data_IF_907889024395
#
_entry.id   IF_907889024395
#
_cell.length_a   1.000
_cell.length_b   1.000
_cell.length_c   1.000
_cell.angle_alpha   90.00
_cell.angle_beta   90.00
_cell.angle_gamma   90.00
#
_symmetry.space_group_name_H-M   'P 1'
#
loop_
_entity.id
_entity.type
_entity.pdbx_description
1 polymer ?
#
# COMPACT_ATOMS: atom_id res chain seq x y z
N UNK A 1 -6.51 19.12 15.73
CA UNK A 1 -7.40 20.21 14.75
C UNK A 1 -9.02 19.23 14.29
N UNK A 2 -10.34 19.67 14.80
CA UNK A 2 -11.03 18.67 14.09
C UNK A 2 -11.21 19.11 12.46
N UNK A 3 -11.25 18.09 12.21
CA UNK A 3 -11.69 17.76 10.69
C UNK A 3 -13.41 17.78 10.50
N UNK A 4 -13.71 19.13 10.09
CA UNK A 4 -15.39 18.79 9.51
C UNK A 4 -15.97 17.67 8.34
N UNK A 5 -16.46 16.57 8.73
CA UNK A 5 -16.91 16.05 8.02
C UNK A 5 -18.67 16.16 7.69
N UNK A 6 -18.78 16.15 6.51
CA UNK A 6 -20.09 16.17 6.19
C UNK A 6 -21.16 15.06 6.34
N UNK A 7 -20.14 14.01 6.22
CA UNK A 7 -21.15 12.38 6.90
C UNK A 7 -20.25 12.05 8.53
N UNK A 8 -20.60 11.10 9.11
CA UNK A 8 -20.19 10.60 10.21
C UNK A 8 -19.68 9.18 10.00
N UNK A 9 -18.19 9.59 9.05
CA UNK A 9 -18.16 7.76 8.84
C UNK A 9 -16.32 8.08 9.20
N UNK A 10 -15.64 7.80 10.53
CA UNK A 10 -14.17 7.81 11.31
C UNK A 10 -13.35 7.08 9.82
N UNK A 11 -12.51 7.88 9.74
CA UNK A 11 -11.89 7.34 8.68
C UNK A 11 -11.84 7.70 7.05
N UNK A 12 -13.42 7.93 6.84
CA UNK A 12 -13.34 7.91 5.70
C UNK A 12 -12.76 8.40 4.54
N UNK A 13 -12.14 10.04 5.26
CA UNK A 13 -11.57 11.11 4.59
C UNK A 13 -10.29 10.38 3.97
N UNK A 14 -9.79 10.15 5.94
CA UNK A 14 -8.49 9.04 5.07
C UNK A 14 -8.22 8.00 4.51
N UNK A 15 -8.90 7.04 4.14
CA UNK A 15 -8.94 5.81 3.00
C UNK A 15 -9.39 6.56 2.18
N UNK A 16 -10.06 7.51 1.70
CA UNK A 16 -10.32 7.93 0.22
C UNK A 16 -9.44 8.46 -0.39
N UNK A 17 -7.88 8.81 0.45
CA UNK A 17 -7.46 9.40 -0.14
C UNK A 17 -6.10 8.30 -0.45
N UNK A 18 -5.90 7.59 1.20
CA UNK A 18 -5.32 6.62 1.34
C UNK A 18 -5.16 5.29 0.22
N UNK A 19 -6.30 4.94 -0.40
CA UNK A 19 -6.51 3.61 -0.50
C UNK A 19 -6.18 4.14 -2.28
N UNK A 20 -6.79 4.85 -3.10
CA UNK A 20 -6.51 5.44 -4.51
C UNK A 20 -4.35 5.83 -4.61
N UNK A 21 -4.17 6.26 -3.18
CA UNK A 21 -3.04 6.51 -3.41
C UNK A 21 -1.90 5.40 -3.73
N UNK A 22 -2.45 4.14 -2.61
CA UNK A 22 -1.50 3.26 -2.16
C UNK A 22 -1.68 2.12 -3.56
N UNK A 23 -3.15 2.36 -4.55
CA UNK A 23 -3.65 1.71 -5.66
C UNK A 23 -2.32 2.42 -6.76
N UNK A 24 -2.44 3.60 -7.08
CA UNK A 24 -1.42 4.56 -8.19
C UNK A 24 0.32 3.55 -8.00
N UNK A 25 0.96 3.19 -6.63
CA UNK A 25 1.76 2.81 -6.53
C UNK A 25 2.07 1.62 -6.85
N UNK A 26 0.94 0.69 -6.88
CA UNK A 26 1.17 -0.76 -6.83
C UNK A 26 0.97 -0.76 -8.22
N UNK A 27 0.25 0.13 -9.29
CA UNK A 27 0.13 0.02 -10.63
C UNK A 27 1.69 0.65 -11.01
N UNK A 28 2.29 1.45 -10.63
CA UNK A 28 3.33 1.48 -11.15
C UNK A 28 4.23 0.28 -10.81
N UNK A 29 4.28 -0.40 -9.97
CA UNK A 29 4.77 -2.14 -9.90
C UNK A 29 4.49 -2.97 -10.90
N UNK A 30 3.21 -3.36 -10.89
CA UNK A 30 2.86 -4.22 -11.89
C UNK A 30 3.28 -3.72 -13.41
N UNK A 31 3.50 -2.60 -13.85
CA UNK A 31 3.67 -2.27 -15.01
C UNK A 31 5.12 -2.08 -15.37
N UNK A 32 5.55 -1.88 -14.31
CA UNK A 32 6.96 -2.18 -14.51
C UNK A 32 8.01 -0.71 -14.65
N UNK A 33 7.56 0.46 -14.18
CA UNK A 33 7.86 1.19 -14.55
C UNK A 33 8.71 1.81 -13.44
N UNK A 34 9.18 1.27 -12.32
CA UNK A 34 9.84 1.19 -10.75
C UNK A 34 9.52 0.09 -10.45
N UNK A 35 10.69 -0.26 -9.27
CA UNK A 35 10.47 -0.63 -8.14
C UNK A 35 10.06 -0.60 -6.68
N UNK A 36 9.41 -0.94 -5.66
CA UNK A 36 9.19 0.08 -5.06
C UNK A 36 9.41 0.26 -3.75
N UNK A 37 11.15 0.24 -3.92
CA UNK A 37 12.17 1.00 -3.33
C UNK A 37 12.58 2.57 -4.01
N UNK A 38 12.41 2.22 -5.30
CA UNK A 38 12.54 3.91 -6.42
C UNK A 38 11.41 3.96 -5.82
N UNK A 39 10.24 3.86 -5.94
CA UNK A 39 9.22 4.51 -5.92
C UNK A 39 8.92 5.44 -4.47
N UNK A 40 9.53 4.39 -3.06
CA UNK A 40 9.16 5.16 -2.13
C UNK A 40 10.32 6.30 -1.95
N UNK A 41 11.73 6.36 -2.44
CA UNK A 41 12.24 7.09 -2.49
C UNK A 41 12.17 8.40 -3.21
N UNK A 42 11.35 8.20 -3.99
CA UNK A 42 11.05 9.42 -4.99
C UNK A 42 9.92 10.23 -4.73
N UNK A 43 8.73 9.34 -3.64
CA UNK A 43 7.53 10.21 -3.12
C UNK A 43 8.77 10.80 -1.98
N UNK A 44 9.54 10.26 -0.74
CA UNK A 44 9.58 11.09 0.13
C UNK A 44 10.97 12.23 -0.30
N UNK A 45 11.28 12.20 -1.18
CA UNK A 45 12.02 13.25 -1.81
C UNK A 45 11.83 14.39 -2.53
N UNK A 46 10.45 13.93 -3.26
CA UNK A 46 9.37 14.79 -3.89
C UNK A 46 8.52 15.39 -3.13
N UNK A 47 7.79 15.09 -2.34
CA UNK A 47 7.72 15.55 -1.39
C UNK A 47 7.64 15.94 0.45
N UNK A 48 8.93 15.50 0.34
CA UNK A 48 9.31 15.59 2.31
C UNK A 48 8.56 14.99 3.06
N UNK A 49 7.80 13.95 2.64
CA UNK A 49 7.12 12.52 3.55
C UNK A 49 8.48 11.55 3.89
N UNK A 50 7.86 11.48 5.15
CA UNK A 50 8.41 10.94 6.07
C UNK A 50 8.53 9.75 5.93
N UNK A 51 7.68 8.62 4.73
CA UNK A 51 7.23 7.48 4.19
C UNK A 51 6.91 7.32 2.74
N UNK A 52 7.24 6.68 2.06
CA UNK A 52 6.47 6.02 0.50
C UNK A 52 5.83 5.15 1.06
N UNK A 53 4.90 4.86 -0.30
CA UNK A 53 3.70 4.26 0.00
C UNK A 53 3.77 2.67 0.12
N UNK A 54 5.25 2.17 -0.13
CA UNK A 54 5.46 0.55 0.08
C UNK A 54 5.54 0.57 1.76
N UNK A 55 6.31 1.66 2.17
CA UNK A 55 6.52 1.71 3.19
C UNK A 55 5.28 1.78 4.66
N UNK A 56 4.12 2.41 3.97
CA UNK A 56 2.87 2.31 4.44
C UNK A 56 2.44 1.00 4.73
N UNK A 57 2.16 0.52 3.00
CA UNK A 57 2.08 -0.70 3.17
C UNK A 57 2.54 -1.68 4.04
N UNK A 58 3.53 -1.67 4.68
CA UNK A 58 4.35 -2.49 5.35
C UNK A 58 3.52 -2.21 6.80
N UNK A 59 3.45 -1.21 7.08
CA UNK A 59 3.04 -0.84 8.15
C UNK A 59 1.66 -1.15 8.45
N UNK A 60 0.49 -0.72 7.58
CA UNK A 60 -0.93 -1.31 7.40
C UNK A 60 -0.90 -3.11 7.21
N UNK A 61 -0.03 -3.46 6.75
CA UNK A 61 0.11 -5.08 6.70
C UNK A 61 -0.42 -5.53 5.42
N UNK A 62 0.60 -6.71 5.16
CA UNK A 62 0.14 -6.85 3.59
C UNK A 62 -1.12 -8.00 3.22
N UNK A 63 -1.83 -8.76 4.67
CA UNK A 63 -2.76 -9.29 4.96
C UNK A 63 -4.18 -8.35 4.52
N UNK A 64 -3.95 -7.21 5.07
CA UNK A 64 -5.20 -6.14 4.86
C UNK A 64 -4.86 -5.54 3.63
N UNK A 65 -3.75 -5.42 2.88
CA UNK A 65 -3.80 -5.12 1.86
C UNK A 65 -4.11 -6.17 0.38
N UNK A 66 -3.98 -7.16 0.83
CA UNK A 66 -4.43 -8.35 0.05
C UNK A 66 -5.82 -8.33 0.21
N UNK A 67 -6.47 -8.80 1.34
CA UNK A 67 -7.91 -8.60 1.59
C UNK A 67 -8.74 -7.23 0.69
N UNK A 68 -8.38 -6.07 0.95
CA UNK A 68 -8.84 -4.78 0.00
C UNK A 68 -8.89 -4.81 -1.06
N UNK A 69 -7.73 -5.36 -1.82
CA UNK A 69 -7.54 -5.30 -3.34
C UNK A 69 -8.46 -6.50 -3.79
N UNK A 70 -8.48 -7.92 -3.63
CA UNK A 70 -9.13 -9.26 -3.98
C UNK A 70 -10.57 -8.72 -3.88
N UNK A 71 -10.96 -7.98 -2.85
CA UNK A 71 -12.12 -7.71 -2.52
C UNK A 71 -12.49 -6.78 -3.76
N UNK A 72 -12.30 -6.07 -4.45
CA UNK A 72 -12.59 -5.04 -5.43
C UNK A 72 -12.79 -5.73 -6.91
N UNK A 73 -13.44 -4.96 -7.81
CA UNK A 73 -13.99 -5.44 -8.80
C UNK A 73 -12.96 -4.73 -9.94
N UNK A 74 -12.17 -3.75 -9.65
CA UNK A 74 -11.26 -3.37 -10.75
C UNK A 74 -10.26 -4.69 -10.99
N UNK A 75 -9.89 -4.58 -12.28
CA UNK A 75 -8.74 -5.86 -12.72
C UNK A 75 -7.11 -5.10 -12.12
N UNK A 76 -6.86 -3.71 -12.08
CA UNK A 76 -5.72 -3.73 -11.40
C UNK A 76 -5.46 -3.98 -10.12
N UNK A 77 -6.40 -4.10 -9.31
CA UNK A 77 -6.54 -4.32 -8.22
C UNK A 77 -6.46 -5.79 -7.54
N UNK A 78 -7.46 -6.81 -8.73
CA UNK A 78 -6.83 -8.29 -8.62
C UNK A 78 -5.26 -8.38 -8.96
N UNK A 79 -4.86 -8.25 -10.04
CA UNK A 79 -3.76 -8.27 -10.44
C UNK A 79 -2.38 -7.86 -9.10
N UNK A 80 -2.87 -6.88 -8.64
CA UNK A 80 -1.92 -6.32 -6.76
C UNK A 80 -2.57 -7.50 -5.95
N UNK A 81 -3.49 -8.18 -5.82
CA UNK A 81 -3.62 -9.13 -5.12
C UNK A 81 -2.82 -10.43 -5.12
N UNK A 82 -3.20 -10.72 -6.35
CA UNK A 82 -1.88 -12.17 -6.89
C UNK A 82 -0.64 -11.77 -6.58
N UNK A 83 -0.16 -10.45 -6.82
CA UNK A 83 1.15 -9.93 -6.73
C UNK A 83 1.45 -10.32 -5.15
N UNK A 84 0.97 -9.74 -4.39
CA UNK A 84 1.26 -9.85 -3.13
C UNK A 84 1.11 -11.27 -2.06
N UNK A 85 -0.15 -12.38 -3.13
CA UNK A 85 -0.06 -13.66 -2.52
C UNK A 85 1.21 -14.05 -2.88
N UNK A 86 1.19 -14.08 -4.26
CA UNK A 86 2.39 -15.19 -4.60
C UNK A 86 4.16 -14.42 -4.18
N UNK A 87 4.34 -12.99 -4.22
CA UNK A 87 5.53 -12.78 -3.95
C UNK A 87 6.01 -12.57 -2.66
N UNK A 88 4.67 -12.35 -1.39
CA UNK A 88 4.72 -12.06 -0.16
C UNK A 88 4.10 -13.28 0.80
N UNK A 89 3.19 -13.20 0.88
CA UNK A 89 2.19 -13.26 2.16
C UNK A 89 2.59 -15.15 1.80
N UNK A 90 2.45 -15.80 0.66
CA UNK A 90 3.00 -17.19 0.78
C UNK A 90 4.44 -17.62 0.76
N UNK A 91 5.00 -16.85 1.14
CA UNK A 91 6.28 -16.50 1.63
C UNK A 91 6.60 -15.83 3.09
N UNK A 92 5.51 -15.60 4.01
CA UNK A 92 5.41 -15.63 4.79
C UNK A 92 5.85 -14.02 5.39
N UNK A 93 6.06 -13.09 4.47
CA UNK A 93 6.06 -11.71 4.73
C UNK A 93 4.92 -11.01 4.03
N UNK A 94 4.40 -10.53 5.77
CA UNK A 94 3.21 -9.75 6.13
C UNK A 94 3.58 -7.98 6.79
N UNK A 95 4.77 -7.89 6.34
CA UNK A 95 5.09 -6.16 6.29
C UNK A 95 5.50 -6.25 8.16
N UNK A 96 5.45 -5.06 8.76
CA UNK A 96 6.62 -5.19 9.95
C UNK A 96 6.06 -5.97 10.82
N UNK A 97 5.05 -6.43 10.98
CA UNK A 97 3.90 -7.55 12.05
C UNK A 97 5.00 -8.95 11.69
N UNK A 98 5.44 -9.22 10.77
CA UNK A 98 6.50 -10.72 10.50
C UNK A 98 7.54 -10.35 10.51
N UNK A 99 8.38 -8.88 10.61
CA UNK A 99 9.51 -8.33 10.23
C UNK A 99 10.38 -8.25 8.83
N UNK A 100 8.97 -8.70 8.04
CA UNK A 100 9.72 -8.64 6.45
C UNK A 100 8.39 -8.57 5.30
N UNK A 101 8.29 -7.29 4.86
CA UNK A 101 7.47 -7.25 3.70
C UNK A 101 8.25 -6.97 2.38
N UNK A 102 8.05 -5.39 2.10
CA UNK A 102 8.80 -5.09 0.94
C UNK A 102 9.87 -4.62 1.10
N UNK A 103 10.29 -4.27 3.02
CA UNK A 103 11.41 -4.15 3.34
C UNK A 103 11.59 -5.22 4.25
N UNK A 104 13.17 -5.48 4.81
CA UNK A 104 13.70 -6.00 6.17
C UNK A 104 13.38 -4.54 7.25
N UNK A 105 12.42 -5.65 8.74
CA UNK A 105 12.86 -4.83 9.66
C UNK A 105 13.61 -5.95 10.86
N UNK A 106 14.30 -6.45 10.59
CA UNK A 106 14.98 -7.01 11.73
C UNK A 106 16.87 -7.06 11.51
#
# INVERSE_FOLDING_TARGET
MPIPLHKEQPGYVLNSLLVPFLGAASELVLRGVADPETIDATWRIGTGAPMGPFQIFDVVGLRTAYAISAASDEEGAQLWADHLKTNYLDQGKLGVESGEGFYSYR
#
